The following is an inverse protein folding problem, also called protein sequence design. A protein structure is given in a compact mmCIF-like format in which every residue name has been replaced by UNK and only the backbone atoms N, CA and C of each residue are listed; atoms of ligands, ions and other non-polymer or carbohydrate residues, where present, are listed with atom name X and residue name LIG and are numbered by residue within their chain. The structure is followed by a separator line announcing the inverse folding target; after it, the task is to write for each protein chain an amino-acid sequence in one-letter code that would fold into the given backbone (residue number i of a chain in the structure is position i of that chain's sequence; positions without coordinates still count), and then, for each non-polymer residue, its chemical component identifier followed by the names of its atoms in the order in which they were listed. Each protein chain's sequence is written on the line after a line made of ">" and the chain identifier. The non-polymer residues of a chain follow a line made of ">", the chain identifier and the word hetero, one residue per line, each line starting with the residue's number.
data_IF_378784234624
#
_entry.id   IF_378784234624
#
_cell.length_a   1.000
_cell.length_b   1.000
_cell.length_c   1.000
_cell.angle_alpha   90.00
_cell.angle_beta   90.00
_cell.angle_gamma   90.00
#
_symmetry.space_group_name_H-M   'P 1'
#
loop_
_entity.id
_entity.type
_entity.pdbx_description
1 polymer ?
#
# COMPACT_ATOMS: atom_id res chain seq x y z
N UNK A 1 -1.47 12.29 11.17
CA UNK A 1 -0.18 12.23 11.29
C UNK A 1 0.24 10.16 11.04
N UNK A 2 1.38 10.69 10.50
CA UNK A 2 1.94 9.29 9.46
C UNK A 2 3.34 9.11 10.73
N UNK A 3 2.83 7.59 11.56
CA UNK A 3 3.83 6.64 11.83
C UNK A 3 4.67 5.65 11.09
N UNK A 4 6.48 5.31 11.24
CA UNK A 4 6.55 4.82 10.80
C UNK A 4 6.45 3.27 10.83
N UNK A 5 6.65 2.44 10.57
CA UNK A 5 6.04 1.51 10.53
C UNK A 5 7.07 0.02 9.99
N UNK A 6 7.60 -1.11 10.26
CA UNK A 6 8.34 -1.76 9.61
C UNK A 6 7.64 -3.56 9.29
N UNK A 7 7.01 -3.53 8.42
CA UNK A 7 6.78 -5.12 8.28
C UNK A 7 7.71 -5.74 7.82
N UNK A 8 7.12 -7.60 7.41
CA UNK A 8 7.77 -8.33 6.33
C UNK A 8 5.89 -8.62 5.64
N UNK A 9 6.94 -8.39 4.54
CA UNK A 9 5.77 -9.18 3.13
C UNK A 9 6.49 -9.82 2.16
N UNK A 10 5.75 -10.84 1.35
CA UNK A 10 6.36 -11.44 0.51
C UNK A 10 6.91 -10.35 -1.04
N UNK A 11 8.04 -10.86 -1.30
CA UNK A 11 9.04 -10.39 -2.27
C UNK A 11 8.13 -9.72 -3.64
N UNK A 12 7.25 -10.83 -4.26
CA UNK A 12 6.24 -10.80 -5.15
C UNK A 12 5.03 -9.39 -5.18
N UNK A 13 4.82 -8.81 -3.53
CA UNK A 13 4.52 -7.92 -3.40
C UNK A 13 4.59 -6.39 -3.58
N UNK A 14 6.21 -6.80 -3.06
CA UNK A 14 6.88 -5.20 -3.38
C UNK A 14 7.07 -4.89 -4.70
N UNK A 15 7.59 -6.31 -5.39
CA UNK A 15 7.52 -6.23 -6.92
C UNK A 15 6.23 -5.64 -7.75
N UNK A 16 5.53 -5.82 -7.02
CA UNK A 16 3.95 -5.73 -7.75
C UNK A 16 3.65 -4.20 -7.57
N UNK A 17 3.88 -4.08 -6.27
CA UNK A 17 3.82 -2.42 -5.96
C UNK A 17 4.80 -1.65 -6.72
N UNK A 18 5.66 -1.84 -6.65
CA UNK A 18 6.75 -1.04 -7.74
C UNK A 18 6.41 -0.97 -9.06
N UNK A 19 5.75 -2.15 -9.49
CA UNK A 19 5.08 -1.87 -11.29
C UNK A 19 4.23 -0.87 -11.02
N UNK A 20 3.13 -0.35 -9.92
CA UNK A 20 2.34 0.02 -9.80
C UNK A 20 2.94 1.74 -9.84
N UNK A 21 4.29 1.86 -9.17
CA UNK A 21 4.18 3.11 -9.12
C UNK A 21 5.30 3.43 -10.53
N UNK A 22 6.18 2.63 -10.96
CA UNK A 22 6.35 2.86 -12.36
C UNK A 22 5.40 3.03 -13.13
N UNK A 23 3.99 2.75 -13.04
CA UNK A 23 3.16 3.54 -14.13
C UNK A 23 2.44 4.52 -13.84
N UNK A 24 3.15 5.08 -12.76
CA UNK A 24 2.61 6.44 -12.66
C UNK A 24 1.12 5.80 -11.95
N UNK A 25 0.65 5.21 -11.60
CA UNK A 25 -0.65 4.90 -11.06
C UNK A 25 -0.70 5.50 -9.73
N UNK A 26 0.78 5.12 -8.71
CA UNK A 26 0.96 6.02 -7.25
C UNK A 26 2.66 6.52 -7.06
N UNK A 27 2.32 7.83 -6.48
CA UNK A 27 3.41 8.54 -6.58
C UNK A 27 4.67 7.79 -5.59
N UNK A 28 4.10 6.94 -4.88
CA UNK A 28 5.41 6.33 -3.99
C UNK A 28 4.58 4.71 -3.89
N UNK A 29 5.81 3.78 -2.83
CA UNK A 29 5.54 2.42 -2.52
C UNK A 29 4.75 2.64 -1.25
N UNK A 30 5.04 3.65 -0.52
CA UNK A 30 4.46 3.97 1.13
C UNK A 30 3.09 4.69 0.41
N UNK A 31 2.71 5.29 -0.14
CA UNK A 31 1.25 5.68 -0.56
C UNK A 31 0.11 4.86 -1.13
N UNK A 32 0.83 3.89 -1.95
CA UNK A 32 0.35 2.47 -2.82
C UNK A 32 -0.36 1.74 -1.57
N UNK A 33 0.81 1.52 -0.16
CA UNK A 33 0.50 0.66 0.68
C UNK A 33 -0.60 1.80 1.97
N UNK A 34 -0.79 2.62 1.62
CA UNK A 34 -1.64 3.29 2.36
C UNK A 34 -3.01 3.38 2.15
N UNK A 35 -2.96 3.26 0.99
CA UNK A 35 -4.45 3.56 -0.11
C UNK A 35 -5.08 2.03 0.64
N UNK A 36 -4.29 1.04 0.11
CA UNK A 36 -4.56 -0.59 0.16
C UNK A 36 -5.01 -0.74 1.62
N UNK A 37 -4.33 -0.09 2.56
CA UNK A 37 -4.91 -0.50 3.98
C UNK A 37 -6.05 0.85 4.13
N UNK A 38 -6.20 1.59 3.87
CA UNK A 38 -7.20 2.54 3.75
C UNK A 38 -8.22 2.04 3.01
N UNK A 39 -8.44 0.96 1.96
CA UNK A 39 -9.80 0.94 1.41
C UNK A 39 -9.93 -0.72 1.84
N UNK A 40 -9.12 -1.38 2.95
CA UNK A 40 -9.33 -2.56 3.39
C UNK A 40 -9.98 -2.21 4.48
N UNK A 41 -9.53 -1.04 5.84
CA UNK A 41 -10.37 -0.72 6.20
C UNK A 41 -11.61 -0.60 6.58
N UNK A 42 -12.17 0.45 5.25
CA UNK A 42 -13.21 1.03 4.87
C UNK A 42 -14.01 -0.16 4.42
N UNK A 43 -13.69 -1.29 4.37
CA UNK A 43 -14.62 -2.14 3.29
C UNK A 43 -14.60 -3.13 5.06
N UNK A 44 -14.12 -3.32 6.17
CA UNK A 44 -14.08 -4.56 6.84
C UNK A 44 -14.87 -3.23 7.92
N UNK A 45 -14.49 -2.12 8.30
CA UNK A 45 -14.86 -1.53 9.59
C UNK A 45 -15.99 -0.72 9.71
N UNK A 46 -16.42 -0.39 8.17
CA UNK A 46 -17.63 0.68 7.91
C UNK A 46 -18.76 -0.35 7.10
N UNK A 47 -19.34 -1.36 7.24
CA UNK A 47 -20.39 -1.84 7.03
C UNK A 47 -21.77 -1.12 8.04
#
# INVERSE_FOLDING_TARGET
>A
MLKLITLHVPLEYVKGIEKLVEMDLYPNRSEAIRIAIRDMLKKELWK
#
